data_IF_446259587364
#
_entry.id   IF_446259587364
#
_cell.length_a   1.000
_cell.length_b   1.000
_cell.length_c   1.000
_cell.angle_alpha   90.00
_cell.angle_beta   90.00
_cell.angle_gamma   90.00
#
_symmetry.space_group_name_H-M   'P 1'
#
loop_
_entity.id
_entity.type
_entity.pdbx_description
1 polymer ?
#
# COMPACT_ATOMS: atom_id res chain seq x y z
N UNK A 1 -13.28 -10.75 -1.08
CA UNK A 1 -13.38 -9.52 -1.94
C UNK A 1 -12.05 -9.58 -2.40
N UNK A 2 -11.68 -8.68 -3.22
CA UNK A 2 -11.01 -7.74 -3.75
C UNK A 2 -11.43 -6.45 -2.81
N UNK A 3 -9.97 -5.83 -2.47
CA UNK A 3 -10.54 -4.63 -1.81
C UNK A 3 -9.52 -3.30 -2.41
N UNK A 4 -10.35 -2.33 -2.42
CA UNK A 4 -9.84 -0.89 -3.29
C UNK A 4 -9.03 -0.57 -1.67
N UNK A 5 -7.49 0.46 -1.70
CA UNK A 5 -7.11 1.07 -0.87
C UNK A 5 -6.24 2.65 -1.82
N UNK A 6 -6.22 3.18 -0.88
CA UNK A 6 -5.58 4.60 -1.23
C UNK A 6 -4.11 4.68 -0.36
N UNK A 7 -3.44 4.78 -0.95
CA UNK A 7 -2.05 4.82 -0.05
C UNK A 7 -1.07 6.33 -1.15
N UNK A 8 -0.12 6.86 -0.10
CA UNK A 8 0.33 8.08 -0.73
C UNK A 8 1.65 7.42 -0.69
N UNK A 9 1.75 7.91 -2.34
CA UNK A 9 3.44 7.72 -2.83
C UNK A 9 4.49 8.25 -2.12
N UNK A 10 5.64 7.70 -1.74
CA UNK A 10 6.34 8.78 -0.38
C UNK A 10 7.39 9.10 -1.66
N UNK A 11 7.63 8.62 -3.01
CA UNK A 11 8.16 9.58 -4.17
C UNK A 11 7.85 10.52 -4.75
N UNK A 12 6.42 10.90 -4.75
CA UNK A 12 5.65 11.82 -5.42
C UNK A 12 4.66 12.41 -5.07
N UNK A 13 4.74 12.08 -3.65
CA UNK A 13 3.12 12.80 -2.77
C UNK A 13 2.07 12.71 -3.43
N UNK A 14 1.56 11.90 -4.29
CA UNK A 14 0.71 11.46 -4.93
C UNK A 14 -0.23 10.56 -4.32
N UNK A 15 -1.54 10.48 -3.68
CA UNK A 15 -2.67 9.82 -3.47
C UNK A 15 -3.14 8.92 -4.25
N UNK A 16 -2.83 7.54 -4.17
CA UNK A 16 -2.56 6.18 -5.36
C UNK A 16 -3.86 5.06 -5.52
N UNK A 17 -5.04 5.49 -6.27
CA UNK A 17 -5.87 3.99 -5.97
C UNK A 17 -5.29 2.39 -6.48
N UNK A 18 -5.19 1.83 -5.67
CA UNK A 18 -5.16 0.74 -6.07
C UNK A 18 -5.93 -0.58 -5.63
N UNK A 19 -6.05 -1.64 -6.09
CA UNK A 19 -6.83 -2.69 -5.79
C UNK A 19 -6.36 -4.29 -5.71
N UNK A 20 -6.12 -4.28 -4.29
CA UNK A 20 -6.04 -5.66 -3.45
C UNK A 20 -6.92 -6.73 -3.91
N UNK A 21 -5.93 -7.81 -4.63
CA UNK A 21 -6.48 -9.15 -4.56
C UNK A 21 -7.23 -9.65 -3.56
N UNK A 22 -8.22 -10.50 -3.24
CA UNK A 22 -8.71 -11.20 -2.17
C UNK A 22 -7.32 -11.56 -1.36
N UNK A 23 -7.21 -11.82 0.01
CA UNK A 23 -6.52 -12.83 0.78
C UNK A 23 -7.29 -13.68 1.44
N UNK A 24 -6.70 -14.95 1.81
CA UNK A 24 -6.95 -16.01 2.61
C UNK A 24 -7.28 -15.32 3.95
N UNK A 25 -7.99 -15.46 4.99
CA UNK A 25 -8.41 -15.33 6.21
C UNK A 25 -7.75 -14.97 7.07
N UNK A 26 -6.22 -15.68 7.10
CA UNK A 26 -5.37 -15.99 8.36
C UNK A 26 -4.46 -14.64 7.52
N UNK A 27 -4.21 -13.94 6.80
CA UNK A 27 -3.30 -12.93 6.05
C UNK A 27 -3.52 -11.62 6.67
N UNK A 28 -3.83 -11.09 7.45
CA UNK A 28 -4.44 -10.07 8.18
C UNK A 28 -3.18 -8.81 8.09
N UNK A 29 -1.95 -9.40 8.47
CA UNK A 29 -0.51 -8.37 8.36
C UNK A 29 0.69 -9.26 7.59
N UNK A 30 0.11 -9.36 6.21
CA UNK A 30 1.07 -9.24 5.38
C UNK A 30 1.00 -8.10 4.76
N UNK A 31 2.42 -7.95 4.28
CA UNK A 31 2.84 -6.44 3.12
C UNK A 31 2.66 -7.03 1.83
N UNK A 32 1.93 -7.05 1.09
CA UNK A 32 2.47 -6.40 -0.39
C UNK A 32 3.07 -6.13 -1.07
N UNK A 33 4.04 -6.50 -2.07
CA UNK A 33 4.64 -5.61 -3.09
C UNK A 33 3.54 -5.25 -4.36
N UNK A 34 3.31 -3.66 -4.05
CA UNK A 34 2.62 -3.25 -5.39
C UNK A 34 3.72 -2.64 -6.18
N UNK A 35 2.96 -2.62 -7.41
CA UNK A 35 4.25 -1.77 -8.78
C UNK A 35 2.96 -0.23 -8.54
N UNK A 36 3.63 0.81 -7.96
CA UNK A 36 2.81 1.98 -8.31
C UNK A 36 2.72 2.93 -9.61
N UNK A 37 1.78 3.00 -9.70
CA UNK A 37 1.85 3.78 -10.88
C UNK A 37 2.60 5.16 -11.24
N UNK A 38 2.39 5.77 -10.39
CA UNK A 38 2.79 7.26 -10.04
C UNK A 38 4.28 7.25 -9.93
N UNK A 39 5.24 6.41 -9.66
CA UNK A 39 6.65 6.50 -9.28
C UNK A 39 7.37 5.18 -10.53
N UNK A 40 6.76 4.01 -10.82
CA UNK A 40 6.56 3.06 -11.47
C UNK A 40 7.84 2.18 -10.37
N UNK A 41 7.94 2.51 -8.71
CA UNK A 41 8.47 1.74 -8.42
C UNK A 41 8.00 0.66 -7.42
N UNK A 42 7.91 -0.05 -6.69
CA UNK A 42 7.68 -1.04 -5.64
C UNK A 42 7.54 -0.11 -4.57
N UNK A 43 6.60 -0.65 -4.09
CA UNK A 43 6.15 -0.37 -2.50
C UNK A 43 5.27 -1.53 -1.77
N UNK A 44 5.47 -1.37 -0.76
CA UNK A 44 5.32 -2.89 0.37
C UNK A 44 4.07 -2.19 0.97
N UNK A 45 2.84 -2.44 0.32
CA UNK A 45 1.44 -1.91 1.39
C UNK A 45 0.69 -3.37 2.54
N UNK A 46 0.96 -2.80 3.70
CA UNK A 46 0.00 -3.27 4.67
C UNK A 46 -1.31 -3.96 4.28
N UNK A 47 -1.78 -4.76 4.13
CA UNK A 47 -2.95 -5.18 3.19
C UNK A 47 -4.48 -4.67 4.24
N UNK A 48 -4.27 -4.98 5.62
CA UNK A 48 -5.38 -5.05 6.40
C UNK A 48 -5.09 -2.78 6.94
N UNK A 49 -4.46 -2.32 6.51
CA UNK A 49 -4.29 -1.31 6.97
C UNK A 49 -3.98 0.20 5.46
N UNK A 50 -3.16 -0.73 4.84
CA UNK A 50 -2.74 0.43 3.60
C UNK A 50 -2.00 1.01 3.45
N UNK A 51 -1.11 1.04 4.75
CA UNK A 51 0.38 1.60 5.06
C UNK A 51 1.61 0.95 4.56
N UNK A 52 2.47 2.03 4.04
CA UNK A 52 3.49 1.63 3.50
C UNK A 52 4.88 1.41 4.30
N UNK A 53 5.32 -0.15 4.16
CA UNK A 53 6.71 -0.16 5.03
C UNK A 53 7.37 0.71 4.90
N UNK A 54 8.03 1.21 6.29
CA UNK A 54 9.35 2.20 6.18
C UNK A 54 8.79 3.20 6.19
N UNK A 55 7.19 3.79 5.86
CA UNK A 55 6.88 4.92 5.92
C UNK A 55 7.05 6.34 7.56
N UNK A 56 8.32 6.76 7.46
CA UNK A 56 8.11 7.54 8.85
C UNK A 56 7.21 8.56 8.75
N UNK A 57 6.28 7.72 9.79
CA UNK A 57 4.96 8.86 10.04
C UNK A 57 5.80 10.18 10.02
N UNK A 58 5.70 11.58 9.54
CA UNK A 58 5.87 12.51 9.53
C UNK A 58 5.74 13.29 10.84
N UNK A 59 6.88 13.36 12.12
CA UNK A 59 6.24 14.27 13.15
C UNK A 59 6.54 15.21 12.45
N UNK A 60 5.20 16.28 12.42
CA UNK A 60 5.13 17.66 12.11
C UNK A 60 5.37 18.13 13.67
#
# INVERSE_FOLDING_TARGET
MDRQIIFRCPQTGMNVQYRLAAAPADGTNTHVSVACPACTRLHFINRSTGQILGEKRRRD
#
